data_IF_408543786754
#
_entry.id   IF_408543786754
#
_cell.length_a   1.000
_cell.length_b   1.000
_cell.length_c   1.000
_cell.angle_alpha   90.00
_cell.angle_beta   90.00
_cell.angle_gamma   90.00
#
_symmetry.space_group_name_H-M   'P 1'
#
loop_
_entity.id
_entity.type
_entity.pdbx_description
1 polymer ?
#
# COMPACT_ATOMS: atom_id res chain seq x y z
N UNK A 1 25.36 -6.21 20.50
CA UNK A 1 23.90 -6.73 19.72
C UNK A 1 24.20 -5.93 18.07
N UNK A 2 23.64 -7.21 17.53
CA UNK A 2 24.20 -6.36 16.08
C UNK A 2 22.75 -6.28 15.67
N UNK A 3 21.96 -5.40 14.66
CA UNK A 3 20.91 -5.27 14.03
C UNK A 3 21.03 -5.72 12.88
N UNK A 4 19.76 -7.25 12.35
CA UNK A 4 20.00 -7.21 11.14
C UNK A 4 18.97 -6.61 10.39
N UNK A 5 18.26 -5.56 9.97
CA UNK A 5 17.56 -5.10 9.59
C UNK A 5 17.11 -5.61 8.07
N UNK A 6 17.55 -5.91 7.15
CA UNK A 6 16.95 -6.81 6.24
C UNK A 6 17.09 -7.69 6.53
N UNK A 7 17.20 -8.74 7.64
CA UNK A 7 16.63 -10.60 7.79
C UNK A 7 15.33 -9.59 8.36
N UNK A 8 14.94 -8.88 9.42
CA UNK A 8 14.09 -8.74 10.17
C UNK A 8 13.06 -8.37 9.22
N UNK A 9 13.11 -7.28 8.11
CA UNK A 9 12.27 -6.33 7.13
C UNK A 9 11.25 -7.87 6.01
N UNK A 10 12.88 -8.85 5.58
CA UNK A 10 12.04 -9.89 4.98
C UNK A 10 11.41 -11.17 5.83
N UNK A 11 11.89 -10.85 6.95
CA UNK A 11 10.81 -11.97 7.69
C UNK A 11 9.49 -11.36 7.72
N UNK A 12 9.38 -9.99 8.27
CA UNK A 12 8.04 -9.40 8.35
C UNK A 12 7.16 -9.36 7.01
N UNK A 13 7.74 -9.39 5.81
CA UNK A 13 6.97 -9.57 4.60
C UNK A 13 6.26 -11.21 4.37
N UNK A 14 7.28 -11.98 4.75
CA UNK A 14 6.93 -13.34 4.74
C UNK A 14 5.81 -13.91 5.37
N UNK A 15 5.99 -13.48 6.82
CA UNK A 15 5.08 -13.31 7.95
C UNK A 15 3.58 -12.52 7.84
N UNK A 16 3.77 -11.85 6.95
CA UNK A 16 2.24 -11.31 6.40
C UNK A 16 1.78 -12.01 5.41
N UNK A 17 2.17 -13.02 4.95
CA UNK A 17 1.16 -14.02 3.75
C UNK A 17 1.30 -15.29 4.72
N UNK A 18 1.80 -15.48 5.84
CA UNK A 18 1.59 -16.93 6.53
C UNK A 18 0.30 -16.55 7.25
N UNK A 19 -1.16 -17.35 6.77
CA UNK A 19 -2.12 -17.62 7.37
C UNK A 19 -3.29 -16.52 6.77
N UNK A 20 -4.10 -16.51 7.67
CA UNK A 20 -5.04 -15.39 7.60
C UNK A 20 -4.81 -14.31 8.71
N UNK A 21 -3.93 -13.16 7.70
CA UNK A 21 -3.39 -11.91 8.32
C UNK A 21 -4.14 -10.62 8.42
N UNK A 22 -5.44 -10.58 9.32
CA UNK A 22 -6.51 -9.71 9.76
C UNK A 22 -6.18 -8.33 9.73
N UNK A 23 -4.56 -8.08 10.29
CA UNK A 23 -4.18 -6.44 10.31
C UNK A 23 -4.71 -5.91 9.40
N UNK A 24 -4.31 -5.74 8.13
CA UNK A 24 -4.95 -5.47 6.40
C UNK A 24 -6.29 -5.15 6.41
N UNK A 25 -7.27 -5.78 7.10
CA UNK A 25 -8.44 -6.15 6.50
C UNK A 25 -9.23 -4.75 6.23
N UNK A 26 -9.38 -4.06 7.22
CA UNK A 26 -10.36 -2.91 7.40
C UNK A 26 -10.01 -1.80 7.72
N UNK A 27 -10.61 -0.72 7.30
CA UNK A 27 -10.31 0.83 7.43
C UNK A 27 -11.52 1.53 7.46
N UNK A 28 -11.72 1.91 8.90
CA UNK A 28 -13.63 2.59 8.54
C UNK A 28 -13.27 4.12 8.52
N UNK A 29 -13.99 4.69 7.47
CA UNK A 29 -14.09 5.87 7.24
C UNK A 29 -15.40 6.25 7.28
N UNK A 30 -15.60 7.81 7.97
CA UNK A 30 -16.78 8.06 7.93
C UNK A 30 -17.09 9.16 6.19
N UNK A 31 -18.15 8.83 5.53
CA UNK A 31 -18.12 9.33 4.38
C UNK A 31 -19.72 10.43 4.78
N UNK A 32 -19.44 11.86 4.97
CA UNK A 32 -20.11 13.01 5.11
C UNK A 32 -20.85 12.82 3.36
N UNK A 33 -22.19 13.36 2.89
CA UNK A 33 -23.05 13.58 2.07
C UNK A 33 -21.76 14.75 1.44
N UNK A 34 -22.25 15.28 -0.12
CA UNK A 34 -21.89 16.02 -0.37
C UNK A 34 -22.83 17.22 -0.37
N UNK A 35 -22.77 18.60 0.29
CA UNK A 35 -24.03 19.57 0.81
C UNK A 35 -23.78 20.73 -0.60
N UNK A 36 -24.68 20.87 -1.34
CA UNK A 36 -24.05 22.39 -1.85
C UNK A 36 -24.54 23.42 -0.88
N UNK A 37 -23.18 24.22 -0.70
CA UNK A 37 -23.80 25.40 0.15
C UNK A 37 -23.43 26.32 -0.64
N UNK A 38 -24.76 28.13 -0.99
CA UNK A 38 -24.69 28.91 -0.90
C UNK A 38 -23.86 30.26 -0.26
N UNK A 39 -23.32 31.25 -0.68
CA UNK A 39 -23.03 32.33 -0.57
C UNK A 39 -24.26 33.05 -0.23
N UNK A 40 -24.56 33.94 0.74
CA UNK A 40 -25.50 34.86 1.20
C UNK A 40 -26.09 35.63 -0.02
N UNK A 41 -25.55 35.48 -1.50
CA UNK A 41 -26.71 35.62 -2.35
C UNK A 41 -26.94 34.55 -3.64
N UNK A 42 -26.71 33.80 -3.24
CA UNK A 42 -27.40 32.38 -3.69
C UNK A 42 -26.74 32.59 -4.72
N UNK A 43 -25.32 33.14 -5.65
CA UNK A 43 -25.02 33.30 -6.83
C UNK A 43 -24.05 32.48 -7.21
N UNK A 44 -23.05 31.90 -6.12
CA UNK A 44 -21.76 31.22 -5.95
C UNK A 44 -22.35 30.28 -5.18
N UNK A 45 -22.71 28.58 -5.58
CA UNK A 45 -22.61 27.44 -5.05
C UNK A 45 -21.13 26.71 -5.18
N UNK A 46 -20.63 25.90 -3.90
CA UNK A 46 -19.57 25.09 -4.22
C UNK A 46 -20.34 24.03 -3.26
N UNK A 47 -19.76 22.84 -3.78
CA UNK A 47 -19.59 21.35 -2.94
C UNK A 47 -19.36 21.23 -1.18
N UNK A 48 -19.45 21.04 -0.54
CA UNK A 48 -19.30 20.48 1.15
C UNK A 48 -19.47 19.53 1.32
N UNK A 49 -18.12 18.48 1.96
CA UNK A 49 -17.89 17.18 2.07
C UNK A 49 -18.64 17.26 3.88
N UNK A 50 -19.16 18.19 4.43
CA UNK A 50 -19.24 18.13 6.02
C UNK A 50 -20.70 18.22 6.07
N UNK A 51 -21.43 17.85 5.56
CA UNK A 51 -23.10 17.43 5.80
C UNK A 51 -23.07 16.75 7.30
N UNK A 52 -24.11 16.80 7.44
CA UNK A 52 -24.75 15.99 9.27
C UNK A 52 -25.32 14.74 8.13
N UNK A 53 -24.95 13.94 9.09
CA UNK A 53 -24.95 12.19 9.30
C UNK A 53 -24.22 12.05 7.94
N UNK A 54 -23.01 11.82 8.54
CA UNK A 54 -21.83 10.91 7.66
C UNK A 54 -22.47 8.81 8.00
N UNK A 55 -21.87 8.29 7.08
CA UNK A 55 -21.99 7.32 6.87
C UNK A 55 -20.68 6.23 6.99
N UNK A 56 -20.53 5.51 8.05
CA UNK A 56 -19.13 4.90 8.47
C UNK A 56 -19.38 3.53 7.25
N UNK A 57 -18.17 3.55 6.27
CA UNK A 57 -17.63 2.75 5.85
C UNK A 57 -16.40 2.04 5.62
N UNK A 58 -16.39 0.66 5.34
CA UNK A 58 -14.55 -0.02 5.50
C UNK A 58 -13.96 0.32 3.73
N UNK A 59 -13.42 1.24 3.78
CA UNK A 59 -12.73 1.85 2.47
C UNK A 59 -11.56 0.38 2.28
N UNK A 60 -11.56 -0.06 3.01
CA UNK A 60 -10.30 -1.96 2.31
C UNK A 60 -11.70 -2.87 1.89
N UNK A 61 -13.20 -2.68 1.91
CA UNK A 61 -13.75 -4.10 1.85
C UNK A 61 -13.54 -5.01 2.03
N UNK A 62 -13.00 -5.30 3.23
CA UNK A 62 -12.55 -6.31 4.43
C UNK A 62 -11.28 -7.09 3.25
N UNK A 63 -10.27 -6.14 3.04
CA UNK A 63 -8.89 -6.81 2.63
C UNK A 63 -9.30 -6.50 0.97
N UNK A 64 -10.38 -6.73 0.39
CA UNK A 64 -9.95 -5.86 -1.02
C UNK A 64 -9.14 -5.45 -1.84
N UNK A 65 -9.06 -4.27 -1.14
CA UNK A 65 -8.67 -2.89 -1.59
C UNK A 65 -6.98 -2.42 -0.48
N UNK A 66 -6.49 -3.77 0.12
CA UNK A 66 -5.67 -3.95 0.96
C UNK A 66 -4.36 -3.52 0.17
N UNK A 67 -4.08 -3.98 -0.60
CA UNK A 67 -2.58 -3.40 -1.35
C UNK A 67 -1.70 -2.80 -0.84
N UNK A 68 -1.61 -1.34 -0.88
CA UNK A 68 -1.47 -0.25 -0.45
C UNK A 68 -1.35 0.00 1.12
N UNK A 69 -1.74 -0.40 1.83
CA UNK A 69 -1.89 -0.44 3.50
C UNK A 69 -1.31 -1.52 3.63
N UNK A 70 -1.57 -2.52 3.15
CA UNK A 70 -0.37 -3.80 3.45
C UNK A 70 1.05 -3.27 3.57
N UNK A 71 1.63 -2.83 1.90
CA UNK A 71 3.10 -2.73 1.81
C UNK A 71 3.13 -1.62 2.88
N UNK A 72 2.32 -0.57 2.32
CA UNK A 72 2.67 0.83 3.30
C UNK A 72 2.93 0.57 5.28
N UNK A 73 2.39 0.24 5.79
CA UNK A 73 2.13 -0.66 7.15
C UNK A 73 3.40 -1.53 7.37
N UNK A 74 3.92 -2.31 6.38
CA UNK A 74 5.37 -3.06 6.73
C UNK A 74 6.38 -2.31 6.76
N UNK A 75 6.05 -1.43 5.99
CA UNK A 75 7.29 -0.14 6.03
C UNK A 75 7.23 0.51 6.84
N UNK A 76 5.79 1.27 7.56
CA UNK A 76 5.84 2.50 8.45
C UNK A 76 6.58 1.42 9.49
N UNK A 77 6.26 0.24 10.14
CA UNK A 77 6.06 -0.21 11.10
C UNK A 77 8.13 -0.23 11.40
N UNK A 78 9.04 0.07 10.43
CA UNK A 78 10.43 0.34 10.59
C UNK A 78 10.84 1.80 10.94
N UNK A 79 9.90 2.34 11.01
CA UNK A 79 10.34 3.68 10.89
C UNK A 79 10.63 4.07 12.27
N UNK A 80 10.56 3.54 14.00
CA UNK A 80 10.83 4.09 15.02
C UNK A 80 12.31 3.12 15.15
N UNK A 81 12.66 2.05 14.61
CA UNK A 81 13.47 1.44 14.37
C UNK A 81 15.07 2.13 13.48
N UNK A 82 14.33 2.39 12.02
CA UNK A 82 15.15 3.28 11.97
C UNK A 82 15.50 5.08 12.16
N UNK A 83 14.57 5.44 12.96
CA UNK A 83 14.69 6.75 13.82
C UNK A 83 15.66 6.45 14.96
N UNK A 84 15.46 5.21 15.60
CA UNK A 84 16.66 5.45 16.48
C UNK A 84 18.07 4.94 16.00
N UNK A 85 18.10 4.82 15.07
CA UNK A 85 19.18 4.63 14.14
C UNK A 85 19.77 5.47 13.54
N UNK A 86 19.23 6.97 13.69
CA UNK A 86 19.26 7.85 13.16
C UNK A 86 19.27 8.00 11.35
N UNK A 87 18.95 6.70 10.99
CA UNK A 87 18.39 6.45 9.85
C UNK A 87 17.41 7.34 9.22
N UNK A 88 16.91 7.67 7.71
CA UNK A 88 15.63 8.20 7.55
C UNK A 88 14.33 7.27 7.22
N UNK A 89 13.47 8.18 7.57
CA UNK A 89 12.02 6.86 7.27
C UNK A 89 11.78 6.20 6.07
N UNK A 90 11.28 4.81 5.88
CA UNK A 90 11.24 4.30 4.59
C UNK A 90 9.62 4.81 3.82
N UNK A 91 9.15 5.40 5.43
CA UNK A 91 7.93 5.98 4.33
C UNK A 91 7.51 6.84 5.48
N UNK A 92 6.76 8.25 4.90
CA UNK A 92 6.17 9.25 5.96
C UNK A 92 5.07 8.54 6.73
N UNK A 93 3.86 8.02 5.60
CA UNK A 93 2.44 7.58 6.48
C UNK A 93 1.99 6.28 6.15
N UNK A 94 0.89 5.63 7.04
CA UNK A 94 0.68 4.33 6.08
C UNK A 94 -0.51 4.95 5.14
N UNK A 95 -0.81 4.02 4.08
CA UNK A 95 -1.63 5.17 2.53
C UNK A 95 -2.68 3.85 2.24
N UNK A 96 -3.47 4.57 1.76
CA UNK A 96 -4.81 3.53 1.46
C UNK A 96 -4.59 3.76 -0.37
N UNK A 97 -4.09 4.47 -0.95
CA UNK A 97 -3.62 4.48 -2.56
C UNK A 97 -2.04 3.55 -3.14
N UNK A 98 -1.79 3.10 -3.84
CA UNK A 98 -0.74 2.83 -4.78
C UNK A 98 -0.14 4.26 -5.25
N UNK A 99 -1.14 5.24 -5.20
CA UNK A 99 -0.21 6.16 -6.22
C UNK A 99 0.02 7.36 -4.68
N UNK A 100 -0.32 7.28 -3.93
CA UNK A 100 0.30 7.87 -2.50
C UNK A 100 0.95 7.35 -1.98
N UNK A 101 1.42 6.02 -1.72
CA UNK A 101 2.51 5.20 -1.40
C UNK A 101 3.55 5.74 -2.57
N UNK A 102 3.94 5.07 -3.44
CA UNK A 102 4.41 5.49 -4.57
C UNK A 102 5.12 6.92 -4.30
N UNK A 103 4.73 8.04 -4.51
CA UNK A 103 4.96 9.41 -3.73
C UNK A 103 6.16 9.43 -2.58
N UNK A 104 5.26 8.97 -1.93
CA UNK A 104 6.01 8.70 -0.11
C UNK A 104 7.08 7.72 -0.26
N UNK A 105 7.38 6.79 -0.98
CA UNK A 105 8.72 5.94 -1.18
C UNK A 105 9.35 7.19 -2.13
N UNK A 106 9.54 7.63 -3.00
CA UNK A 106 10.26 8.46 -4.04
C UNK A 106 10.69 9.58 -2.58
N UNK A 107 10.14 9.96 -1.94
CA UNK A 107 10.09 10.94 -0.71
C UNK A 107 11.17 10.46 -0.22
N UNK A 108 10.91 9.37 0.50
CA UNK A 108 12.01 8.79 1.44
C UNK A 108 13.13 7.73 1.08
N UNK A 109 13.59 8.27 -0.55
CA UNK A 109 14.77 7.56 -0.43
C UNK A 109 15.11 5.89 -1.83
N UNK A 110 13.42 5.87 -1.88
CA UNK A 110 13.52 4.78 -2.45
C UNK A 110 13.65 5.22 -3.87
N UNK A 111 14.44 4.71 -4.64
CA UNK A 111 14.57 4.80 -6.01
C UNK A 111 14.37 3.67 -6.88
N UNK A 112 14.01 3.80 -8.15
CA UNK A 112 13.58 2.76 -9.35
C UNK A 112 15.12 2.08 -9.46
N UNK A 113 14.57 0.57 -9.37
CA UNK A 113 15.59 -0.11 -10.12
C UNK A 113 15.19 -1.39 -11.56
N UNK A 114 16.29 -2.21 -12.06
CA UNK A 114 15.35 -2.73 -13.38
C UNK A 114 15.49 -4.40 -12.66
N UNK A 115 16.55 -4.78 -11.75
CA UNK A 115 16.14 -6.25 -11.85
C UNK A 115 16.04 -6.85 -10.21
N UNK A 116 15.18 -7.69 -10.51
CA UNK A 116 14.37 -7.66 -9.02
C UNK A 116 15.10 -8.25 -7.61
N UNK A 117 15.15 -7.51 -6.67
CA UNK A 117 15.99 -7.77 -5.45
C UNK A 117 14.95 -8.14 -4.50
N UNK A 118 15.28 -9.60 -3.68
CA UNK A 118 14.19 -10.00 -2.26
C UNK A 118 13.98 -8.53 -1.36
N UNK A 119 12.93 -7.99 -1.09
CA UNK A 119 12.45 -6.78 -0.51
C UNK A 119 12.04 -6.02 -1.17
N UNK A 120 12.57 -5.94 -2.75
CA UNK A 120 11.73 -4.54 -3.51
C UNK A 120 10.57 -4.38 -3.92
N UNK A 121 9.83 -3.69 -3.63
CA UNK A 121 8.75 -3.18 -3.81
C UNK A 121 7.99 -3.28 -5.22
N UNK A 122 7.83 -3.87 -5.37
CA UNK A 122 7.16 -4.22 -7.19
C UNK A 122 5.70 -3.37 -7.27
N UNK A 123 5.37 -2.57 -8.28
CA UNK A 123 4.65 -2.01 -8.74
C UNK A 123 3.76 -2.62 -9.78
N UNK A 124 2.72 -3.23 -9.94
CA UNK A 124 2.27 -3.72 -11.43
C UNK A 124 1.37 -2.77 -11.85
N UNK A 125 1.10 -3.17 -13.85
CA UNK A 125 -0.59 -2.49 -14.31
C UNK A 125 -1.07 -2.27 -13.55
N UNK A 126 -1.82 -1.17 -13.63
CA UNK A 126 -3.31 -0.81 -14.18
C UNK A 126 -4.14 -2.05 -14.48
N UNK A 127 -4.99 -2.70 -14.07
CA UNK A 127 -6.39 -3.29 -14.18
C UNK A 127 -7.59 -2.98 -13.60
N UNK A 128 -9.01 -3.63 -14.58
CA UNK A 128 -10.38 -2.94 -14.21
C UNK A 128 -10.60 -3.66 -12.94
N UNK A 129 -10.67 -2.79 -11.61
CA UNK A 129 -10.96 -3.44 -10.33
C UNK A 129 -12.32 -3.81 -10.05
N UNK A 130 -13.23 -4.28 -9.14
CA UNK A 130 -14.60 -4.50 -9.13
C UNK A 130 -15.35 -3.46 -9.01
N UNK A 131 -15.06 -2.07 -8.82
CA UNK A 131 -15.31 -0.70 -8.95
C UNK A 131 -15.62 -0.77 -10.81
N UNK A 132 -15.15 -1.07 -11.60
CA UNK A 132 -14.87 -0.65 -12.84
C UNK A 132 -13.90 0.06 -12.83
N UNK A 133 -13.32 0.21 -12.11
CA UNK A 133 -12.22 1.59 -12.63
C UNK A 133 -10.86 0.77 -12.31
N UNK A 134 -9.54 1.06 -13.39
CA UNK A 134 -8.53 0.82 -13.44
C UNK A 134 -7.50 1.10 -12.05
N UNK A 135 -7.55 0.21 -11.69
CA UNK A 135 -6.21 -0.19 -10.29
C UNK A 135 -4.98 -0.69 -10.15
N UNK A 136 -3.52 0.42 -9.78
CA UNK A 136 -2.42 -0.42 -9.76
C UNK A 136 -2.66 -1.44 -8.38
N UNK A 137 -1.37 -2.08 -8.70
CA UNK A 137 -1.27 -3.15 -7.76
C UNK A 137 0.05 -3.43 -7.02
N UNK A 138 0.38 -3.27 -5.53
CA UNK A 138 1.14 -3.13 -5.05
C UNK A 138 1.90 -4.45 -3.86
N UNK A 139 3.34 -4.80 -3.92
CA UNK A 139 3.75 -5.39 -3.25
C UNK A 139 5.07 -5.44 -3.20
N UNK A 140 5.65 -6.84 -2.78
CA UNK A 140 7.01 -7.29 -2.60
C UNK A 140 7.73 -8.11 -3.12
N UNK A 141 8.99 -8.05 -3.66
CA UNK A 141 9.31 -9.11 -4.45
C UNK A 141 10.09 -10.16 -3.26
N UNK A 142 9.95 -11.80 -2.98
CA UNK A 142 10.13 -12.05 -1.83
C UNK A 142 11.73 -12.80 -2.44
N UNK A 143 11.84 -13.92 -3.46
CA UNK A 143 12.85 -14.60 -3.61
C UNK A 143 12.34 -15.25 -4.99
N UNK A 144 13.41 -15.97 -5.60
CA UNK A 144 13.44 -16.62 -7.04
C UNK A 144 12.00 -15.74 -7.93
N UNK A 145 10.98 -16.85 -8.01
CA UNK A 145 10.01 -16.50 -8.98
C UNK A 145 8.60 -15.90 -8.52
N UNK A 146 8.75 -15.65 -6.94
CA UNK A 146 7.90 -15.32 -5.68
C UNK A 146 7.50 -13.63 -5.45
N UNK A 147 6.29 -13.57 -5.35
CA UNK A 147 6.20 -12.20 -4.57
C UNK A 147 5.20 -12.22 -3.62
N UNK A 148 5.13 -11.12 -2.69
CA UNK A 148 4.03 -11.07 -1.69
C UNK A 148 2.99 -10.21 -1.87
N UNK A 149 1.70 -10.13 -2.04
CA UNK A 149 0.99 -8.89 -2.16
C UNK A 149 -0.16 -9.42 -1.55
N UNK A 150 -1.21 -7.99 -1.53
CA UNK A 150 -2.94 -8.67 -0.96
C UNK A 150 -3.24 -9.41 -2.17
N UNK A 151 -3.93 -10.57 -1.88
CA UNK A 151 -5.02 -11.27 -2.53
C UNK A 151 -6.32 -10.25 -2.55
N UNK A 152 -6.44 -9.36 -3.56
CA UNK A 152 -7.72 -8.61 -3.77
C UNK A 152 -8.67 -9.13 -4.80
N UNK A 153 -8.57 -10.24 -5.20
CA UNK A 153 -9.76 -11.25 -6.05
C UNK A 153 -9.80 -12.21 -5.39
N UNK A 154 -9.67 -12.85 -4.08
CA UNK A 154 -9.76 -13.86 -3.68
C UNK A 154 -10.65 -13.59 -2.15
N UNK A 155 -9.24 -13.80 -1.24
CA UNK A 155 -9.20 -14.41 0.17
C UNK A 155 -9.66 -12.48 0.80
N UNK A 156 -8.99 -11.63 0.07
CA UNK A 156 -8.65 -10.17 0.56
C UNK A 156 -6.95 -10.38 1.94
N UNK A 157 -6.47 -11.28 1.51
CA UNK A 157 -4.96 -11.44 3.07
C UNK A 157 -4.18 -11.53 1.75
N UNK A 158 -2.78 -10.69 2.71
CA UNK A 158 -1.45 -11.33 1.66
C UNK A 158 -1.19 -12.96 1.47
N UNK A 159 -0.63 -13.13 0.62
CA UNK A 159 -0.24 -14.57 -0.12
C UNK A 159 0.82 -14.19 -0.99
N UNK A 160 1.46 -15.44 -0.80
CA UNK A 160 3.01 -15.80 -2.34
C UNK A 160 2.04 -16.79 -3.46
N UNK A 161 2.56 -15.22 -4.67
CA UNK A 161 2.00 -16.35 -6.11
C UNK A 161 3.35 -15.27 -6.77
N UNK A 162 3.56 -15.97 -8.13
CA UNK A 162 4.72 -15.46 -9.15
C UNK A 162 4.69 -14.22 -9.03
N UNK A 163 5.83 -13.83 -9.45
CA UNK A 163 6.16 -12.26 -9.63
C UNK A 163 5.03 -11.18 -10.83
N UNK A 164 4.93 -12.32 -11.53
CA UNK A 164 4.75 -11.67 -12.94
C UNK A 164 2.86 -12.17 -12.77
N UNK A 165 2.11 -12.98 -12.17
CA UNK A 165 1.24 -13.64 -11.75
C UNK A 165 1.17 -14.63 -12.79
N UNK A 166 1.85 -15.41 -13.21
CA UNK A 166 2.01 -16.75 -13.97
C UNK A 166 1.83 -16.07 -15.82
N UNK A 167 2.83 -14.36 -15.60
CA UNK A 167 3.07 -14.15 -17.12
C UNK A 167 1.51 -12.93 -17.45
N UNK A 168 0.62 -13.25 -15.96
CA UNK A 168 -1.07 -12.05 -16.89
C UNK A 168 -0.89 -10.67 -16.34
N UNK A 169 0.49 -10.69 -15.88
CA UNK A 169 0.23 -9.45 -15.51
C UNK A 169 1.96 -8.41 -15.29
N UNK A 170 1.99 -7.51 -16.37
CA UNK A 170 3.18 -7.02 -15.70
C UNK A 170 3.80 -6.17 -14.85
N UNK A 171 4.77 -6.39 -14.55
CA UNK A 171 5.79 -5.04 -13.01
C UNK A 171 5.95 -3.66 -14.30
N UNK A 172 5.69 -2.36 -13.67
CA UNK A 172 5.64 -1.20 -13.90
C UNK A 172 6.63 -0.87 -13.33
N UNK A 173 7.05 -0.89 -12.18
CA UNK A 173 8.25 -0.10 -11.02
C UNK A 173 8.76 -0.97 -10.60
N UNK A 174 9.96 -0.99 -10.02
CA UNK A 174 10.62 -2.17 -9.06
C UNK A 174 11.24 -0.66 -8.33
N UNK A 175 10.86 -0.65 -6.67
CA UNK A 175 11.72 0.25 -6.05
C UNK A 175 12.80 -0.58 -4.97
N UNK A 176 13.70 0.00 -5.02
CA UNK A 176 14.95 -0.27 -4.06
C UNK A 176 15.03 0.34 -3.07
N UNK A 177 15.70 0.33 -1.15
CA UNK A 177 16.22 1.29 -0.52
C UNK A 177 17.66 1.00 -0.68
N UNK A 178 18.61 1.97 -0.56
CA UNK A 178 20.04 1.80 -0.26
C UNK A 178 20.29 1.17 1.08
N UNK A 179 19.01 1.21 2.45
CA UNK A 179 19.18 0.29 3.72
C UNK A 179 18.96 -0.97 3.66
N UNK A 180 18.96 -1.16 2.73
CA UNK A 180 18.85 -3.02 2.11
C UNK A 180 20.15 -3.24 1.54
N UNK A 181 21.24 -2.57 1.58
CA UNK A 181 22.38 -3.13 0.86
C UNK A 181 23.11 -3.85 1.98
#
# INVERSE_FOLDING_TARGET
>A
MRLLLKKNYLTQIENSAKGENHLFRNFYVEKHPEVEISNASGKDKSKSHYGAGGEIEDSLENGRNSCAVMVSSILYSFNPLLEFTGKKHWIKYIHLTVVSTEKDLLENGWYEIKELKPGAVIIWEKKDGHDGEPHNHIGFFWSGQEAISNDSKGTGFPHKHHYTYNGTRKIEKIYWHPELE
#
